data_IF_888542053282
#
_entry.id   IF_888542053282
#
_cell.length_a   1.000
_cell.length_b   1.000
_cell.length_c   1.000
_cell.angle_alpha   90.00
_cell.angle_beta   90.00
_cell.angle_gamma   90.00
#
_symmetry.space_group_name_H-M   'P 1'
#
loop_
_entity.id
_entity.type
_entity.pdbx_description
1 polymer ?
#
# COMPACT_ATOMS: atom_id res chain seq x y z
N UNK A 1 -0.58 -12.06 3.26
CA UNK A 1 -1.54 -11.61 2.41
C UNK A 1 -2.18 -10.35 3.18
N UNK A 2 -1.73 -8.90 3.14
CA UNK A 2 -2.48 -8.27 4.31
C UNK A 2 -3.41 -7.61 3.78
N UNK A 3 -4.84 -7.49 4.46
CA UNK A 3 -5.72 -6.54 3.74
C UNK A 3 -5.85 -5.74 4.26
N UNK A 4 -5.95 -4.58 3.85
CA UNK A 4 -6.53 -3.11 4.20
C UNK A 4 -7.58 -2.85 4.18
N UNK A 5 -8.20 -1.77 5.50
CA UNK A 5 -9.07 -1.83 5.29
C UNK A 5 -9.43 0.09 5.04
N UNK A 6 -8.84 0.75 5.10
CA UNK A 6 -8.52 1.97 4.20
C UNK A 6 -9.73 2.05 2.96
N UNK A 7 -9.53 3.47 2.47
CA UNK A 7 -10.31 3.61 1.22
C UNK A 7 -9.04 4.32 0.38
N UNK A 8 -8.48 3.35 -0.54
CA UNK A 8 -7.21 4.09 -1.26
C UNK A 8 -7.65 4.92 -2.94
N UNK A 9 -6.94 5.58 -3.03
CA UNK A 9 -7.03 6.30 -4.46
C UNK A 9 -6.10 5.33 -5.06
N UNK A 10 -6.20 4.72 -6.54
CA UNK A 10 -5.51 4.05 -7.14
C UNK A 10 -5.17 4.83 -8.40
N UNK A 11 -3.96 5.02 -8.78
CA UNK A 11 -3.46 5.62 -10.07
C UNK A 11 -4.25 4.98 -11.17
N UNK A 12 -4.35 5.79 -12.43
CA UNK A 12 -5.03 4.91 -13.59
C UNK A 12 -3.78 4.09 -14.17
N UNK A 13 -2.45 3.92 -13.78
CA UNK A 13 -1.83 3.07 -13.97
C UNK A 13 -1.51 1.62 -13.20
N UNK A 14 -2.59 1.98 -12.56
CA UNK A 14 -3.03 0.55 -11.57
C UNK A 14 -1.86 0.50 -10.39
N UNK A 15 -1.01 1.68 -10.14
CA UNK A 15 -0.24 1.77 -9.43
C UNK A 15 -0.90 2.47 -7.70
N UNK A 16 -0.19 1.57 -6.81
CA UNK A 16 -0.68 2.14 -5.37
C UNK A 16 0.48 2.44 -4.79
N UNK A 17 0.61 3.73 -4.05
CA UNK A 17 1.47 4.49 -3.64
C UNK A 17 1.48 4.61 -2.53
N UNK A 18 1.92 4.38 -1.00
CA UNK A 18 2.01 4.75 -0.06
C UNK A 18 2.93 5.57 0.37
N UNK A 19 2.33 6.42 1.24
CA UNK A 19 3.75 7.45 1.95
C UNK A 19 3.67 7.09 3.45
N UNK A 20 4.67 6.63 4.00
CA UNK A 20 4.73 6.63 5.28
C UNK A 20 5.25 7.98 5.95
N UNK A 21 4.68 9.08 5.79
CA UNK A 21 4.55 10.54 6.14
C UNK A 21 4.39 10.10 7.99
N UNK A 22 5.24 10.47 8.83
CA UNK A 22 4.80 10.82 10.17
C UNK A 22 4.26 12.02 10.55
N UNK A 23 4.28 12.75 9.68
CA UNK A 23 3.60 14.55 10.11
C UNK A 23 2.29 14.20 9.42
N UNK A 24 1.73 13.58 8.61
CA UNK A 24 0.66 13.61 7.94
C UNK A 24 0.19 12.50 7.03
N UNK A 25 -0.96 11.37 7.92
CA UNK A 25 -1.12 10.37 7.32
C UNK A 25 -2.30 11.20 5.83
N UNK A 26 -1.70 10.67 4.77
CA UNK A 26 -2.49 11.17 3.61
C UNK A 26 -3.86 10.76 3.60
N UNK A 27 -4.75 11.69 3.44
CA UNK A 27 -6.30 11.48 3.62
C UNK A 27 -6.90 10.68 3.25
N UNK A 28 -7.66 9.15 3.91
CA UNK A 28 -7.63 8.02 3.66
C UNK A 28 -6.81 7.31 3.69
N UNK A 29 -5.63 6.94 4.04
CA UNK A 29 -5.03 5.90 4.56
C UNK A 29 -5.16 5.80 6.07
N UNK A 30 -5.77 4.36 6.49
CA UNK A 30 -5.48 4.60 7.87
C UNK A 30 -4.43 4.38 8.94
N UNK A 31 -4.15 4.65 9.57
CA UNK A 31 -2.95 4.68 10.43
C UNK A 31 -2.51 2.86 10.90
N UNK A 32 -3.52 2.55 10.82
CA UNK A 32 -3.26 1.00 11.41
C UNK A 32 -3.06 0.16 9.88
N UNK A 33 -3.48 0.31 8.74
CA UNK A 33 -3.07 0.02 7.76
C UNK A 33 -1.79 -0.18 7.49
N UNK A 34 -1.39 1.34 7.71
CA UNK A 34 0.01 1.54 7.63
C UNK A 34 0.95 1.42 7.90
N UNK A 35 1.14 1.19 9.57
CA UNK A 35 1.49 -0.06 10.75
C UNK A 35 1.75 -1.63 10.17
N UNK A 36 0.59 -1.92 9.38
CA UNK A 36 0.72 -3.53 9.28
C UNK A 36 1.66 -3.58 8.06
N UNK A 37 1.16 -2.64 6.75
CA UNK A 37 2.63 -2.51 5.81
C UNK A 37 2.78 -2.73 6.28
N UNK A 38 4.15 -1.74 7.21
CA UNK A 38 5.73 -1.64 7.26
C UNK A 38 6.12 -2.68 8.35
N UNK A 39 4.85 -3.93 9.06
CA UNK A 39 5.11 -4.60 9.67
C UNK A 39 5.18 -5.69 8.38
N UNK A 40 4.38 -6.09 8.05
CA UNK A 40 4.58 -7.06 6.78
C UNK A 40 5.69 -7.12 5.83
N UNK A 41 5.83 -5.80 4.98
CA UNK A 41 6.65 -5.38 4.09
C UNK A 41 8.73 -5.63 5.07
N UNK A 42 8.59 -5.55 5.94
CA UNK A 42 9.78 -5.55 7.24
C UNK A 42 10.10 -6.81 7.46
N UNK A 43 9.23 -7.85 7.65
CA UNK A 43 9.18 -9.20 7.42
C UNK A 43 9.66 -10.11 6.43
N UNK A 44 8.92 -9.37 5.26
CA UNK A 44 9.65 -9.92 4.10
C UNK A 44 10.59 -9.41 3.03
N UNK A 45 11.30 -8.72 3.57
CA UNK A 45 13.00 -8.26 2.79
C UNK A 45 12.25 -7.08 1.77
N UNK A 46 11.54 -6.54 2.51
CA UNK A 46 10.68 -5.16 1.95
C UNK A 46 9.63 -5.17 0.89
N UNK A 47 8.95 -6.46 0.63
CA UNK A 47 8.19 -7.02 -0.18
C UNK A 47 6.60 -7.10 0.73
N UNK A 48 5.67 -6.95 0.68
CA UNK A 48 4.32 -7.41 1.20
C UNK A 48 3.18 -7.38 -0.08
N UNK A 49 2.33 -8.82 0.18
CA UNK A 49 1.23 -8.83 -0.98
C UNK A 49 0.43 -8.05 0.18
N UNK A 50 -0.18 -7.24 -0.63
CA UNK A 50 -1.89 -6.59 -0.01
C UNK A 50 -2.83 -6.98 -1.22
N UNK A 51 -3.91 -6.84 0.00
CA UNK A 51 -5.21 -6.60 -0.96
C UNK A 51 -5.93 -5.50 -0.13
N UNK A 52 -6.54 -4.40 -0.95
CA UNK A 52 -7.32 -3.25 -0.91
C UNK A 52 -8.45 -3.66 -1.95
N UNK A 53 -9.28 -2.49 -1.28
CA UNK A 53 -10.89 -2.23 -1.51
C UNK A 53 -11.02 -1.11 -2.03
N UNK A 54 -11.40 -0.66 -3.59
CA UNK A 54 -11.59 0.71 -3.94
C UNK A 54 -12.82 0.80 -4.47
N UNK A 55 -13.31 2.04 -4.40
CA UNK A 55 -14.51 1.97 -5.41
C UNK A 55 -14.77 1.08 -6.38
N UNK A 56 -13.67 0.52 -7.16
CA UNK A 56 -14.53 0.14 -8.43
C UNK A 56 -14.11 -1.72 -7.94
N UNK A 57 -13.70 -1.98 -6.49
CA UNK A 57 -14.02 -3.04 -6.14
C UNK A 57 -12.46 -3.40 -5.10
N UNK A 58 -12.04 -4.72 -5.21
CA UNK A 58 -11.19 -5.64 -4.39
C UNK A 58 -9.81 -5.62 -5.45
N UNK A 59 -9.21 -5.57 -5.05
CA UNK A 59 -7.73 -5.23 -5.80
C UNK A 59 -6.91 -6.16 -5.04
N UNK A 60 -5.57 -6.40 -5.92
CA UNK A 60 -4.68 -7.07 -5.29
C UNK A 60 -3.11 -7.01 -5.59
N UNK A 61 -2.10 -7.11 -4.74
CA UNK A 61 -0.68 -6.92 -5.66
C UNK A 61 0.40 -7.43 -4.41
N UNK A 62 1.47 -6.54 -4.75
CA UNK A 62 2.81 -6.59 -4.24
C UNK A 62 3.50 -5.29 -3.94
N UNK A 63 3.57 -5.30 -2.83
CA UNK A 63 3.98 -3.56 -2.60
C UNK A 63 5.37 -3.93 -2.49
N UNK A 64 6.60 -2.81 -2.76
CA UNK A 64 7.55 -2.66 -2.31
C UNK A 64 8.37 -1.85 -1.83
N UNK A 65 8.55 -1.84 -0.56
CA UNK A 65 9.41 -0.90 0.23
C UNK A 65 10.16 0.10 -1.12
N UNK A 66 10.09 1.17 -1.09
CA UNK A 66 11.19 2.43 -1.61
C UNK A 66 11.74 3.13 -0.60
N UNK A 67 12.99 3.06 0.25
CA UNK A 67 13.27 4.36 0.53
C UNK A 67 14.30 5.42 -0.31
N UNK A 68 13.49 6.52 -0.75
CA UNK A 68 14.33 7.83 -1.41
C UNK A 68 15.43 8.09 -0.70
N UNK A 69 16.43 8.42 -1.13
CA UNK A 69 17.51 8.82 -1.02
C UNK A 69 17.78 10.50 -0.04
N UNK A 70 16.47 11.05 -0.23
CA UNK A 70 16.58 12.33 -0.19
C UNK A 70 15.66 12.73 0.95
N UNK A 71 14.93 11.88 1.19
CA UNK A 71 13.46 12.34 2.36
C UNK A 71 13.11 11.95 3.52
N UNK A 72 14.42 10.97 3.77
CA UNK A 72 14.16 10.12 5.52
C UNK A 72 12.42 9.08 4.91
N UNK A 73 11.52 9.71 4.11
CA UNK A 73 10.12 8.93 4.12
C UNK A 73 10.39 7.81 3.80
N UNK A 74 9.41 6.46 3.99
CA UNK A 74 9.49 5.41 3.44
C UNK A 74 8.36 5.40 2.61
N UNK A 75 8.20 4.96 1.46
CA UNK A 75 7.16 4.69 0.56
C UNK A 75 7.06 3.26 0.29
N UNK A 76 5.44 3.19 0.15
CA UNK A 76 5.63 1.31 -0.26
C UNK A 76 4.62 1.81 -1.85
N UNK A 77 5.36 1.58 -2.58
CA UNK A 77 4.73 1.39 -4.29
C UNK A 77 4.46 -0.37 -4.97
N UNK A 78 4.07 -0.22 -5.31
CA UNK A 78 3.60 -1.61 -5.89
C UNK A 78 2.33 -1.74 -7.18
N UNK A 79 2.27 -2.43 -7.97
CA UNK A 79 0.82 -2.80 -8.62
C UNK A 79 -0.15 -3.47 -8.88
N UNK A 80 -1.46 -3.11 -8.56
CA UNK A 80 -2.65 -3.53 -7.99
C UNK A 80 -3.14 -4.18 -9.59
N UNK A 81 -3.39 -5.46 -9.43
CA UNK A 81 -4.67 -6.33 -10.30
C UNK A 81 -6.43 -6.32 -9.62
N UNK A 82 -7.30 -6.23 -10.38
CA UNK A 82 -8.64 -6.44 -10.07
C UNK A 82 -8.66 -8.04 -9.10
N UNK A 83 -9.60 -8.89 -8.69
CA UNK A 83 -9.66 -9.53 -8.44
C UNK A 83 -10.38 -10.27 -9.29
N UNK A 84 -9.37 -12.11 -9.82
CA UNK A 84 -10.89 -12.39 -10.78
C UNK A 84 -11.91 -12.50 -10.34
N UNK A 85 -12.69 -12.23 -11.05
CA UNK A 85 -14.52 -12.64 -10.35
C UNK A 85 -14.51 -13.94 -10.70
N UNK A 86 -14.46 -14.67 -10.02
CA UNK A 86 -15.09 -15.89 -9.93
C UNK A 86 -16.50 -15.86 -10.98
#
# INVERSE_FOLDING_TARGET
>A
MLRLEGLYAISPTKRMTLFADPIRPLSGVLASDLQAVQDACAANAGQCAVQVNTAFGWMQGTLSEKTPARLRLRSFEGHLSFLPRS
#
